data_IF_015307499568
#
_entry.id   IF_015307499568
#
_cell.length_a   1.000
_cell.length_b   1.000
_cell.length_c   1.000
_cell.angle_alpha   90.00
_cell.angle_beta   90.00
_cell.angle_gamma   90.00
#
_symmetry.space_group_name_H-M   'P 1'
#
loop_
_entity.id
_entity.type
_entity.pdbx_description
1 polymer ?
#
# COMPACT_ATOMS: atom_id res chain seq x y z
N UNK A 1 9.85 -24.75 -17.28
CA UNK A 1 9.28 -23.56 -18.72
C UNK A 1 10.50 -22.73 -18.96
N UNK A 2 11.57 -22.29 -18.10
CA UNK A 2 12.77 -21.41 -18.72
C UNK A 2 12.08 -20.13 -18.86
N UNK A 3 10.92 -19.45 -18.51
CA UNK A 3 10.80 -18.17 -18.94
C UNK A 3 10.93 -17.42 -17.60
N UNK A 4 11.65 -16.22 -17.79
CA UNK A 4 12.34 -15.37 -17.18
C UNK A 4 11.41 -14.36 -16.67
N UNK A 5 11.81 -13.43 -15.42
CA UNK A 5 11.37 -11.84 -15.40
C UNK A 5 11.62 -11.19 -16.50
N UNK A 6 10.48 -10.15 -16.78
CA UNK A 6 9.27 -9.87 -16.68
C UNK A 6 8.09 -10.95 -16.77
N UNK A 7 8.34 -11.38 -17.76
CA UNK A 7 7.18 -12.79 -18.55
C UNK A 7 7.11 -13.50 -17.49
N UNK A 8 7.75 -14.07 -16.97
CA UNK A 8 6.91 -14.77 -16.20
C UNK A 8 6.22 -14.38 -15.09
N UNK A 9 6.18 -13.38 -14.60
CA UNK A 9 4.80 -12.90 -14.62
C UNK A 9 3.60 -12.56 -14.69
N UNK A 10 3.72 -12.18 -16.03
CA UNK A 10 2.61 -12.59 -17.35
C UNK A 10 2.26 -13.73 -17.82
N UNK A 11 2.91 -14.99 -17.88
CA UNK A 11 2.61 -16.07 -18.77
C UNK A 11 1.72 -16.98 -17.64
N UNK A 12 0.36 -17.09 -18.24
CA UNK A 12 -0.85 -17.38 -17.62
C UNK A 12 -1.07 -17.43 -16.69
N UNK A 13 -0.27 -15.84 -15.99
CA UNK A 13 -1.08 -15.28 -14.32
C UNK A 13 -1.85 -14.33 -14.52
N UNK A 14 -3.22 -15.22 -13.98
CA UNK A 14 -4.67 -13.87 -14.27
C UNK A 14 -4.16 -12.88 -12.60
N UNK A 15 -3.61 -13.62 -11.73
CA UNK A 15 -3.55 -12.76 -10.89
C UNK A 15 -2.22 -11.79 -10.38
N UNK A 16 -1.77 -11.43 -11.17
CA UNK A 16 -0.41 -10.27 -11.52
C UNK A 16 -1.08 -9.31 -10.80
N UNK A 17 -1.83 -8.96 -10.60
CA UNK A 17 -2.02 -7.58 -9.86
C UNK A 17 -3.17 -8.01 -8.51
N UNK A 18 -2.98 -8.88 -7.80
CA UNK A 18 -3.14 -9.23 -6.34
C UNK A 18 -2.06 -8.82 -5.45
N UNK A 19 -2.41 -9.21 -4.41
CA UNK A 19 -1.81 -8.71 -3.25
C UNK A 19 -0.30 -9.45 -2.61
N UNK A 20 0.22 -10.66 -3.50
CA UNK A 20 1.27 -11.64 -2.72
C UNK A 20 2.59 -10.69 -3.00
N UNK A 21 2.35 -9.63 -3.53
CA UNK A 21 4.05 -8.90 -3.66
C UNK A 21 4.04 -7.68 -2.51
N UNK A 22 2.65 -6.74 -2.28
CA UNK A 22 2.73 -6.44 -1.08
C UNK A 22 2.76 -6.86 0.09
N UNK A 23 2.20 -7.93 0.40
CA UNK A 23 2.45 -8.48 1.59
C UNK A 23 3.64 -8.94 1.91
N UNK A 24 4.87 -9.16 0.96
CA UNK A 24 6.17 -9.54 1.60
C UNK A 24 7.26 -8.07 1.34
N UNK A 25 6.99 -6.62 1.26
CA UNK A 25 7.52 -5.90 0.97
C UNK A 25 8.33 -5.20 2.21
N UNK A 26 8.35 -6.22 3.52
CA UNK A 26 8.74 -5.68 4.64
C UNK A 26 10.24 -5.15 4.58
N UNK A 27 10.71 -6.33 4.44
CA UNK A 27 12.16 -6.66 4.48
C UNK A 27 12.71 -5.79 3.61
N UNK A 28 12.78 -5.58 2.58
CA UNK A 28 12.81 -4.03 1.85
C UNK A 28 12.83 -2.77 2.04
N UNK A 29 11.95 -2.42 2.58
CA UNK A 29 12.20 -1.26 3.41
C UNK A 29 12.98 -1.46 5.15
N UNK A 30 12.72 -2.38 5.63
CA UNK A 30 13.88 -2.94 7.05
C UNK A 30 15.48 -2.44 6.22
N UNK A 31 15.61 -3.17 5.30
CA UNK A 31 16.81 -2.84 4.80
C UNK A 31 17.57 -1.90 4.42
N UNK A 32 16.49 -0.56 4.23
CA UNK A 32 16.96 0.94 3.67
C UNK A 32 16.50 2.01 4.15
N UNK A 33 16.43 1.77 5.80
CA UNK A 33 15.96 2.78 6.41
C UNK A 33 16.20 4.51 5.85
N UNK A 34 15.24 5.10 6.05
CA UNK A 34 15.13 6.36 5.37
C UNK A 34 15.41 6.86 4.44
N UNK A 35 15.74 5.39 3.19
CA UNK A 35 15.96 5.62 1.56
C UNK A 35 14.98 5.52 1.07
N UNK A 36 13.49 6.26 0.72
CA UNK A 36 12.77 5.08 0.19
C UNK A 36 12.65 4.63 -1.13
N UNK A 37 13.43 5.30 -1.96
CA UNK A 37 14.07 4.93 -3.62
C UNK A 37 14.67 3.56 -3.62
N UNK A 38 15.70 3.64 -2.53
CA UNK A 38 16.08 1.76 -2.49
C UNK A 38 15.11 0.89 -2.31
N UNK A 39 14.66 0.87 -1.11
CA UNK A 39 13.75 0.12 -1.13
C UNK A 39 12.75 0.12 -2.09
N UNK A 40 11.98 1.00 -2.72
CA UNK A 40 11.14 0.64 -4.00
C UNK A 40 11.89 -0.25 -5.21
N UNK A 41 13.36 0.59 -5.07
CA UNK A 41 14.16 -0.19 -6.38
C UNK A 41 14.53 -2.17 -5.92
N UNK A 42 14.43 -2.50 -4.67
CA UNK A 42 14.49 -3.80 -4.35
C UNK A 42 13.51 -4.25 -4.36
N UNK A 43 11.84 -3.88 -4.09
CA UNK A 43 10.95 -4.07 -3.74
C UNK A 43 10.23 -4.69 -5.24
N UNK A 44 11.22 -3.70 -6.85
CA UNK A 44 10.58 -3.88 -8.07
C UNK A 44 11.11 -4.90 -8.52
N UNK A 45 12.45 -5.33 -8.01
CA UNK A 45 13.24 -6.39 -8.49
C UNK A 45 12.55 -7.92 -8.10
N UNK A 46 12.13 -7.83 -6.71
CA UNK A 46 11.51 -8.99 -6.25
C UNK A 46 10.04 -9.07 -7.33
N UNK A 47 8.88 -7.94 -7.04
CA UNK A 47 7.85 -7.88 -7.66
C UNK A 47 7.70 -8.70 -8.96
N UNK A 48 8.81 -7.93 -9.81
CA UNK A 48 8.60 -8.71 -10.79
C UNK A 48 8.83 -9.83 -11.53
N UNK A 49 9.07 -10.66 -10.42
CA UNK A 49 9.25 -12.28 -10.58
C UNK A 49 7.74 -12.82 -10.99
N UNK A 50 6.90 -12.27 -10.35
CA UNK A 50 5.68 -12.83 -10.02
C UNK A 50 4.17 -11.89 -10.25
N UNK A 51 4.61 -10.57 -9.92
CA UNK A 51 3.17 -9.49 -10.22
C UNK A 51 3.60 -8.70 -11.71
N UNK A 52 3.02 -7.62 -12.50
CA UNK A 52 2.97 -6.35 -12.92
C UNK A 52 2.02 -5.56 -13.07
N UNK A 53 2.23 -4.28 -13.34
CA UNK A 53 1.22 -3.12 -12.99
C UNK A 53 1.27 -2.94 -11.54
N UNK A 54 0.26 -2.57 -11.02
CA UNK A 54 -0.52 -2.25 -9.84
C UNK A 54 0.31 -3.12 -8.73
N UNK A 55 0.33 -4.63 -9.03
CA UNK A 55 0.77 -5.49 -8.20
C UNK A 55 1.82 -5.25 -7.48
N UNK A 56 2.90 -4.93 -8.94
CA UNK A 56 4.59 -4.22 -8.28
C UNK A 56 4.46 -2.69 -7.90
N UNK A 57 3.91 -1.84 -8.25
CA UNK A 57 3.88 -0.74 -7.33
C UNK A 57 2.65 -0.73 -5.85
N UNK A 58 2.64 -1.84 -5.67
CA UNK A 58 1.90 -2.18 -4.12
C UNK A 58 3.34 -2.35 -3.60
N UNK A 59 3.89 -3.43 -3.74
CA UNK A 59 5.10 -3.80 -2.85
C UNK A 59 6.12 -2.53 -3.13
N UNK A 60 6.40 -1.95 -4.23
CA UNK A 60 7.00 -0.59 -4.13
C UNK A 60 6.77 0.18 -3.21
N UNK A 61 5.35 0.70 -3.27
CA UNK A 61 4.96 1.72 -2.30
C UNK A 61 5.09 1.00 -0.65
N UNK A 62 4.80 -0.08 -0.75
CA UNK A 62 4.86 -0.20 1.26
C UNK A 62 5.96 -0.45 1.48
N UNK A 63 7.19 -1.01 0.83
CA UNK A 63 8.30 -0.53 0.82
C UNK A 63 8.83 0.68 0.56
N UNK A 64 8.68 1.88 0.41
CA UNK A 64 8.97 3.10 0.37
C UNK A 64 8.55 3.59 1.55
N UNK A 65 6.96 3.40 1.57
CA UNK A 65 6.30 4.02 2.78
C UNK A 65 7.04 3.09 4.37
N UNK A 66 7.77 1.78 4.37
CA UNK A 66 8.69 1.13 5.54
C UNK A 66 9.76 2.32 5.59
N UNK A 67 10.11 2.52 4.67
CA UNK A 67 11.56 2.78 4.63
C UNK A 67 11.88 4.82 5.43
N UNK A 68 10.47 5.01 4.75
CA UNK A 68 10.21 6.37 5.28
C UNK A 68 9.70 6.97 6.65
N UNK A 69 9.44 5.78 7.42
CA UNK A 69 8.67 5.52 8.68
C UNK A 69 9.57 5.84 9.67
N UNK A 70 11.02 5.59 9.58
CA UNK A 70 12.11 5.54 9.96
C UNK A 70 12.47 7.43 10.23
N UNK A 71 12.06 8.03 9.83
CA UNK A 71 12.00 9.50 9.52
C UNK A 71 10.97 10.45 9.44
N UNK A 72 10.19 9.97 9.47
CA UNK A 72 8.66 10.77 9.18
C UNK A 72 8.24 10.85 10.90
N UNK A 73 7.72 12.54 10.51
CA UNK A 73 7.41 12.89 11.82
C UNK A 73 5.59 13.07 11.66
N UNK A 74 4.93 12.77 10.09
CA UNK A 74 3.81 12.65 10.66
C UNK A 74 3.23 11.42 9.47
N UNK A 75 1.76 11.12 9.39
CA UNK A 75 1.26 10.24 8.28
C UNK A 75 1.42 10.18 6.83
N UNK A 76 1.05 11.96 6.83
CA UNK A 76 1.25 12.53 5.40
C UNK A 76 2.92 12.17 4.69
N UNK A 77 4.01 12.61 5.65
CA UNK A 77 5.30 12.19 5.15
C UNK A 77 5.27 10.52 5.02
N UNK A 78 5.06 10.31 5.41
CA UNK A 78 4.75 8.19 4.63
C UNK A 78 4.45 7.92 3.83
N UNK A 79 3.24 8.36 3.31
CA UNK A 79 2.34 7.96 2.15
C UNK A 79 2.99 9.10 1.37
N UNK A 80 3.27 10.13 0.97
CA UNK A 80 3.71 10.54 0.06
C UNK A 80 5.30 10.48 -0.56
N UNK A 81 5.75 9.46 0.46
CA UNK A 81 7.24 9.13 0.06
C UNK A 81 6.90 7.58 -0.92
N UNK A 82 6.02 6.72 -0.47
CA UNK A 82 5.62 5.59 -0.96
C UNK A 82 4.84 6.07 -2.73
N UNK A 83 4.49 7.28 -2.75
CA UNK A 83 3.54 8.10 -3.55
C UNK A 83 4.90 8.09 -5.02
N UNK A 84 5.73 9.10 -4.33
CA UNK A 84 6.73 9.43 -5.08
C UNK A 84 7.72 8.39 -5.58
N UNK A 85 7.45 6.91 -5.13
CA UNK A 85 8.04 5.84 -5.76
C UNK A 85 7.67 5.38 -7.27
N UNK A 86 6.36 5.06 -7.40
CA UNK A 86 5.19 4.60 -8.23
C UNK A 86 4.34 5.73 -9.46
N UNK A 87 4.19 5.41 -10.28
CA UNK A 87 3.55 6.35 -11.49
C UNK A 87 2.55 6.54 -10.95
N UNK A 88 2.26 7.98 -10.88
CA UNK A 88 1.90 8.87 -10.50
C UNK A 88 0.38 8.54 -11.21
N UNK A 89 0.29 8.64 -12.65
CA UNK A 89 -1.26 8.21 -13.55
C UNK A 89 -1.68 6.74 -13.45
N UNK A 90 -1.10 5.79 -12.15
CA UNK A 90 -1.51 4.31 -12.20
C UNK A 90 -2.96 4.21 -11.24
N UNK A 91 -3.48 3.56 -11.32
CA UNK A 91 -4.83 3.35 -10.42
C UNK A 91 -4.45 3.02 -9.36
N UNK A 92 -3.31 2.35 -8.62
CA UNK A 92 -3.09 2.59 -7.45
C UNK A 92 -2.69 3.87 -6.88
N UNK A 93 -1.85 4.50 -7.35
CA UNK A 93 -1.24 6.29 -6.89
C UNK A 93 -2.72 6.85 -7.13
N UNK A 94 -3.81 6.62 -7.67
CA UNK A 94 -4.83 7.51 -7.97
C UNK A 94 -6.24 7.14 -6.27
N UNK A 95 -5.71 5.90 -6.27
CA UNK A 95 -6.77 5.60 -5.35
C UNK A 95 -6.35 5.61 -3.92
N UNK A 96 -4.62 5.62 -3.40
CA UNK A 96 -4.22 6.03 -2.10
C UNK A 96 -4.35 7.68 -2.38
N UNK A 97 -3.88 8.51 -3.18
CA UNK A 97 -4.53 10.06 -2.81
C UNK A 97 -5.72 10.42 -2.44
N UNK A 98 -6.79 9.57 -3.46
CA UNK A 98 -8.03 9.64 -2.66
C UNK A 98 -8.49 9.27 -1.11
N UNK A 99 -8.12 8.04 -1.01
CA UNK A 99 -7.94 7.44 0.34
C UNK A 99 -7.55 8.44 1.15
N UNK A 100 -6.05 9.42 1.34
CA UNK A 100 -4.92 9.89 1.50
C UNK A 100 -6.03 11.45 1.82
N UNK A 101 -6.88 11.62 1.11
CA UNK A 101 -7.59 12.92 1.36
C UNK A 101 -9.04 12.58 2.27
N UNK A 102 -9.26 11.66 2.08
CA UNK A 102 -10.28 11.27 3.29
C UNK A 102 -9.79 10.79 4.43
N UNK A 103 -8.61 10.44 4.49
CA UNK A 103 -8.51 10.56 5.90
C UNK A 103 -7.95 11.73 6.78
N UNK A 104 -7.11 12.57 5.62
CA UNK A 104 -7.04 14.04 6.16
C UNK A 104 -8.01 14.86 6.74
N UNK A 105 -9.12 14.84 5.60
CA UNK A 105 -10.32 15.29 6.03
C UNK A 105 -11.17 14.61 7.52
N UNK A 106 -11.37 13.25 7.60
CA UNK A 106 -11.61 12.81 8.99
C UNK A 106 -11.12 13.19 9.84
N UNK A 107 -9.47 13.11 9.85
CA UNK A 107 -8.80 13.77 10.89
C UNK A 107 -8.88 14.83 11.40
N UNK A 108 -9.09 15.99 10.42
CA UNK A 108 -9.51 17.15 11.06
C UNK A 108 -10.95 17.52 11.80
N UNK A 109 -11.80 16.71 11.93
CA UNK A 109 -12.79 16.18 12.62
C UNK A 109 -12.61 16.02 14.20
N UNK A 110 -13.67 16.79 14.85
CA UNK A 110 -13.85 16.63 16.61
C UNK A 110 -13.26 15.50 17.25
N UNK A 111 -14.41 14.79 16.37
CA UNK A 111 -14.06 12.57 16.77
C UNK A 111 -13.90 12.18 15.40
N UNK A 112 -12.95 12.10 14.72
CA UNK A 112 -12.40 11.59 13.98
C UNK A 112 -13.05 9.49 14.34
N UNK A 113 -13.61 9.58 12.84
CA UNK A 113 -14.34 7.83 12.90
C UNK A 113 -13.39 7.24 11.62
N UNK A 114 -12.50 5.80 12.04
CA UNK A 114 -11.76 5.12 10.69
C UNK A 114 -12.89 4.62 10.04
N UNK A 115 -14.21 4.42 10.59
CA UNK A 115 -15.39 4.00 9.59
C UNK A 115 -16.17 4.75 8.71
N UNK A 116 -15.91 5.91 8.71
CA UNK A 116 -16.36 6.64 7.69
C UNK A 116 -15.25 7.00 6.18
N UNK A 117 -13.78 6.53 7.01
CA UNK A 117 -13.33 6.51 5.51
C UNK A 117 -13.28 5.08 5.06
N UNK A 118 -13.25 3.79 5.53
CA UNK A 118 -13.62 2.60 5.21
C UNK A 118 -15.26 2.65 4.19
N UNK A 119 -15.85 3.31 3.91
CA UNK A 119 -16.77 3.18 4.14
C UNK A 119 -16.64 4.10 2.73
N UNK A 120 -16.23 5.17 2.86
CA UNK A 120 -15.62 5.41 1.07
C UNK A 120 -14.70 4.66 0.40
N UNK A 121 -13.77 3.94 1.12
CA UNK A 121 -13.07 2.78 0.56
C UNK A 121 -13.76 1.91 -0.25
N UNK A 122 -14.66 1.10 0.88
CA UNK A 122 -15.78 0.16 0.02
C UNK A 122 -16.30 0.34 -0.93
N UNK A 123 -17.08 1.38 -0.80
CA UNK A 123 -17.81 2.70 -1.79
C UNK A 123 -17.24 2.60 -3.09
N UNK A 124 -15.79 3.15 -3.69
CA UNK A 124 -15.02 3.19 -4.25
C UNK A 124 -14.54 1.85 -5.18
N UNK A 125 -13.94 1.10 -3.60
CA UNK A 125 -12.66 -0.07 -4.25
C UNK A 125 -13.07 -1.36 -4.10
N UNK A 126 -14.86 -1.49 -3.74
CA UNK A 126 -15.35 -2.52 -2.31
C UNK A 126 -15.53 -3.52 -3.86
N UNK A 127 -15.35 -3.13 -5.11
CA UNK A 127 -15.87 -4.18 -6.74
C UNK A 127 -14.67 -5.01 -7.07
N UNK A 128 -13.17 -4.42 -5.93
CA UNK A 128 -12.13 -5.25 -6.28
C UNK A 128 -12.31 -6.70 -5.67
N UNK A 129 -11.53 -7.44 -5.95
CA UNK A 129 -11.52 -8.87 -5.51
C UNK A 129 -10.88 -8.65 -3.92
N UNK A 130 -10.70 -9.56 -2.74
CA UNK A 130 -10.49 -9.16 -1.73
C UNK A 130 -8.82 -8.93 -1.52
N UNK A 131 -8.55 -9.86 -2.06
CA UNK A 131 -6.52 -10.19 -2.65
C UNK A 131 -6.18 -9.30 -3.34
N UNK A 132 -7.06 -7.90 -3.79
CA UNK A 132 -6.69 -7.05 -5.11
C UNK A 132 -5.77 -5.77 -4.30
N UNK A 133 -4.54 -5.87 -5.06
CA UNK A 133 -3.23 -4.60 -4.12
C UNK A 133 -4.18 -3.15 -4.10
N UNK A 134 -5.13 -2.74 -4.65
CA UNK A 134 -5.74 -1.74 -4.76
C UNK A 134 -6.07 -1.59 -3.49
N UNK A 135 -7.34 -2.15 -3.28
CA UNK A 135 -7.82 -2.07 -2.53
C UNK A 135 -7.31 -2.14 -0.60
N UNK A 136 -6.81 -3.25 -0.46
CA UNK A 136 -5.69 -3.75 0.36
C UNK A 136 -4.56 -2.54 0.53
N UNK A 137 -4.12 -2.20 -0.12
CA UNK A 137 -2.94 -0.59 -0.03
C UNK A 137 -3.62 0.53 0.33
N UNK A 138 -5.01 0.71 0.03
CA UNK A 138 -6.19 1.73 0.88
C UNK A 138 -6.37 1.37 1.85
N UNK A 139 -6.49 0.44 2.67
CA UNK A 139 -6.72 -0.25 3.99
C UNK A 139 -5.49 -0.19 4.92
N UNK A 140 -4.06 -0.12 4.19
CA UNK A 140 -2.49 -0.02 4.84
C UNK A 140 -2.61 1.75 5.17
N UNK A 141 -2.78 2.48 3.78
CA UNK A 141 -3.00 4.22 4.25
C UNK A 141 -4.05 4.35 5.63
N UNK A 142 -5.06 3.95 5.58
CA UNK A 142 -6.37 4.32 6.64
C UNK A 142 -5.56 3.83 7.99
N UNK A 143 -4.84 2.35 8.53
CA UNK A 143 -4.06 2.02 9.42
C UNK A 143 -2.82 2.86 9.69
N UNK A 144 -2.22 3.49 9.02
CA UNK A 144 -1.40 4.50 8.71
C UNK A 144 -2.00 5.82 9.27
N UNK A 145 -3.16 6.54 8.75
CA UNK A 145 -3.13 7.34 9.40
C UNK A 145 -4.06 7.26 10.91
N UNK A 146 -4.88 6.09 11.37
CA UNK A 146 -5.40 6.33 12.35
C UNK A 146 -4.31 5.84 13.35
N UNK A 147 -3.07 4.79 12.83
CA UNK A 147 -2.50 4.48 14.23
C UNK A 147 -1.10 4.94 14.39
N UNK A 148 -1.21 6.20 13.12
CA UNK A 148 0.42 6.77 13.75
C UNK A 148 1.01 7.48 15.25
N UNK A 149 -0.17 7.97 16.23
CA UNK A 149 0.28 7.87 17.52
C UNK A 149 -0.11 6.48 18.43
N UNK A 150 -0.61 5.61 17.67
CA UNK A 150 -0.58 4.66 18.38
C UNK A 150 -0.82 3.39 17.69
N UNK A 151 0.18 2.24 17.87
CA UNK A 151 0.63 1.33 16.61
C UNK A 151 -0.57 0.36 17.00
N UNK A 152 -0.91 -0.18 18.52
CA UNK A 152 -1.95 -1.29 18.75
C UNK A 152 -3.75 -0.41 17.09
N UNK A 153 -3.48 0.75 17.79
CA UNK A 153 -4.86 1.01 17.17
C UNK A 153 -4.23 1.01 15.60
N UNK A 154 -3.51 1.15 14.79
CA UNK A 154 -2.96 0.81 13.45
C UNK A 154 -4.00 -0.36 13.60
N UNK A 155 -3.14 -1.47 14.06
CA UNK A 155 -2.91 -2.76 13.47
C UNK A 155 -4.91 -3.33 13.89
N UNK A 156 -5.37 -2.57 14.78
CA UNK A 156 -6.84 -3.34 15.31
C UNK A 156 -7.84 -2.53 13.93
N UNK A 157 -7.07 -1.19 13.64
CA UNK A 157 -8.25 -0.74 12.60
C UNK A 157 -8.21 -1.36 11.02
N UNK A 158 -7.08 -1.20 10.71
CA UNK A 158 -6.64 -2.19 9.23
C UNK A 158 -6.95 -3.80 9.59
N UNK A 159 -6.92 -4.20 10.49
CA UNK A 159 -7.48 -6.08 10.38
C UNK A 159 -9.26 -6.07 10.17
N UNK A 160 -9.62 -4.86 11.08
CA UNK A 160 -11.41 -4.95 11.35
C UNK A 160 -11.62 -4.55 9.90
N UNK A 161 -11.12 -3.34 9.31
CA UNK A 161 -11.51 -3.17 7.57
C UNK A 161 -11.81 -4.13 7.36
N UNK A 162 -10.88 -5.16 7.49
CA UNK A 162 -11.08 -6.48 6.53
C UNK A 162 -10.52 -6.77 5.34
N UNK A 163 -11.07 -7.63 4.09
CA UNK A 163 -9.96 -8.47 2.98
C UNK A 163 -9.14 -8.85 3.49
N UNK A 164 -7.62 -8.88 3.28
CA UNK A 164 -6.88 -9.52 2.86
C UNK A 164 -5.77 -8.83 4.14
N UNK A 165 -6.15 -9.38 5.60
CA UNK A 165 -5.76 -9.19 6.83
C UNK A 165 -4.21 -9.95 7.61
N UNK A 166 -4.05 -10.78 7.09
CA UNK A 166 -2.26 -11.57 6.91
C UNK A 166 -0.95 -10.83 6.55
#
# INVERSE_FOLDING_TARGET
>A
LGIWPPHSALFRNPFREWIGAQIRADDFGYFAPGQPQKAAALAFQDASISHAKNGVYGEMFIAAMIAAAFAAEDADSIVDAGLGEIPKDSRLAVAIRATQAWCQQEMAASEPKWQNVWENINEHYGHYHGVHTINNAALVVLGVYFGFADFEQGIVVTTLAGWDTD
#
